data_IF_122200074840
#
_entry.id   IF_122200074840
#
_cell.length_a   1.000
_cell.length_b   1.000
_cell.length_c   1.000
_cell.angle_alpha   90.00
_cell.angle_beta   90.00
_cell.angle_gamma   90.00
#
_symmetry.space_group_name_H-M   'P 1'
#
loop_
_entity.id
_entity.type
_entity.pdbx_description
1 polymer ?
#
# COMPACT_ATOMS: atom_id res chain seq x y z
N UNK A 1 -30.00 5.57 37.72
CA UNK A 1 -29.34 5.22 36.52
C UNK A 1 -29.67 4.04 36.23
N UNK A 2 -30.22 3.73 35.62
CA UNK A 2 -30.60 2.02 34.57
C UNK A 2 -29.12 1.36 34.13
N UNK A 3 -29.10 -0.03 34.31
CA UNK A 3 -28.11 -0.31 34.20
C UNK A 3 -27.68 -0.50 32.35
N UNK A 4 -28.78 0.29 31.62
CA UNK A 4 -28.70 0.44 30.16
C UNK A 4 -27.81 1.34 30.08
N UNK A 5 -27.98 2.39 30.68
CA UNK A 5 -27.42 3.46 30.68
C UNK A 5 -26.00 3.64 30.48
N UNK A 6 -25.60 2.88 31.89
CA UNK A 6 -24.13 2.37 32.13
C UNK A 6 -23.36 1.96 31.03
N UNK A 7 -24.19 0.52 30.32
CA UNK A 7 -23.38 -0.24 29.15
C UNK A 7 -23.49 0.90 28.06
N UNK A 8 -24.46 1.82 28.07
CA UNK A 8 -24.22 2.82 26.88
C UNK A 8 -23.21 3.95 26.98
N UNK A 9 -23.01 4.57 28.03
CA UNK A 9 -21.67 5.23 28.41
C UNK A 9 -20.53 4.21 28.92
N UNK A 10 -20.13 3.17 29.00
CA UNK A 10 -18.96 2.56 28.50
C UNK A 10 -18.72 2.12 27.24
N UNK A 11 -20.09 2.24 26.29
CA UNK A 11 -19.79 2.04 24.77
C UNK A 11 -19.45 3.34 24.55
N UNK A 12 -19.95 4.62 24.87
CA UNK A 12 -19.44 6.02 24.48
C UNK A 12 -17.77 6.05 24.63
N UNK A 13 -17.58 5.67 26.11
CA UNK A 13 -16.33 5.88 26.26
C UNK A 13 -15.14 5.27 25.66
N UNK A 14 -15.81 4.08 25.40
CA UNK A 14 -14.76 2.81 23.98
C UNK A 14 -14.73 3.92 23.08
N UNK A 15 -15.22 4.47 22.46
CA UNK A 15 -15.86 4.66 21.24
C UNK A 15 -14.84 5.91 21.02
N UNK A 16 -15.32 6.80 22.06
CA UNK A 16 -14.21 8.45 22.27
C UNK A 16 -12.69 7.58 22.11
N UNK A 17 -12.28 6.85 23.32
CA UNK A 17 -11.30 6.08 23.48
C UNK A 17 -10.63 5.62 21.83
N UNK A 18 -11.49 5.41 21.33
CA UNK A 18 -11.18 4.46 19.82
C UNK A 18 -10.95 5.81 18.56
N UNK A 19 -11.61 6.77 18.82
CA UNK A 19 -11.39 7.57 17.71
C UNK A 19 -9.94 8.43 18.26
N UNK A 20 -9.78 8.88 19.47
CA UNK A 20 -8.85 9.23 19.44
C UNK A 20 -7.20 8.91 20.12
N UNK A 21 -7.51 7.09 19.55
CA UNK A 21 -5.65 6.47 19.51
C UNK A 21 -5.60 6.21 18.27
N UNK A 22 -6.60 6.18 17.24
CA UNK A 22 -6.32 6.21 16.17
C UNK A 22 -6.40 6.86 14.73
N UNK A 23 -5.42 6.72 13.63
CA UNK A 23 -5.51 7.91 12.75
C UNK A 23 -6.55 7.32 11.44
N UNK A 24 -6.99 9.06 11.25
CA UNK A 24 -8.12 9.02 10.36
C UNK A 24 -8.08 8.13 9.11
N UNK A 25 -8.69 6.86 8.85
CA UNK A 25 -8.43 6.82 7.52
C UNK A 25 -7.75 7.76 6.02
N UNK A 26 -6.76 7.15 5.26
CA UNK A 26 -6.19 7.43 4.49
C UNK A 26 -7.42 7.62 3.58
N UNK A 27 -6.69 8.69 2.74
CA UNK A 27 -7.95 9.07 1.30
C UNK A 27 -8.42 7.90 0.42
N UNK A 28 -9.54 7.63 0.14
CA UNK A 28 -9.76 6.64 -0.84
C UNK A 28 -9.40 7.06 -2.50
N UNK A 29 -9.44 8.47 -3.00
CA UNK A 29 -8.77 8.86 -3.87
C UNK A 29 -7.11 8.62 -3.95
N UNK A 30 -6.20 8.96 -2.88
CA UNK A 30 -5.03 8.34 -2.93
C UNK A 30 -4.55 6.63 -3.23
N UNK A 31 -5.86 5.78 -2.87
CA UNK A 31 -5.27 4.79 -3.05
C UNK A 31 -6.20 4.00 -4.94
N UNK A 32 -7.24 5.21 -5.47
CA UNK A 32 -7.16 4.79 -6.55
C UNK A 32 -6.00 5.37 -7.94
N UNK A 33 -5.92 6.60 -7.03
CA UNK A 33 -4.45 7.35 -7.91
C UNK A 33 -3.29 6.21 -7.89
N UNK A 34 -2.60 5.61 -6.85
CA UNK A 34 -2.05 5.32 -6.63
C UNK A 34 -2.10 3.47 -7.90
N UNK A 35 -3.16 2.92 -7.64
CA UNK A 35 -3.16 2.08 -8.30
C UNK A 35 -3.61 2.32 -9.89
N UNK A 36 -3.77 3.49 -10.20
CA UNK A 36 -3.68 3.84 -11.84
C UNK A 36 -2.14 3.99 -12.10
N UNK A 37 -1.13 5.17 -11.15
CA UNK A 37 -0.16 4.61 -11.66
C UNK A 37 0.80 3.33 -11.23
N UNK A 38 0.47 2.50 -10.82
CA UNK A 38 1.21 1.27 -10.93
C UNK A 38 0.29 0.44 -12.47
N UNK A 39 -0.81 0.86 -12.61
CA UNK A 39 -1.19 0.43 -13.75
C UNK A 39 -0.64 0.93 -15.32
N UNK A 40 -0.13 2.10 -15.02
CA UNK A 40 0.48 3.21 -16.87
C UNK A 40 1.73 2.58 -16.32
N UNK A 41 2.30 2.48 -15.12
CA UNK A 41 3.81 1.93 -14.95
C UNK A 41 4.03 0.69 -15.17
N UNK A 42 2.84 -0.44 -15.40
CA UNK A 42 2.98 -1.54 -15.10
C UNK A 42 2.96 -1.80 -17.21
N UNK A 43 2.12 -1.06 -18.04
CA UNK A 43 2.01 -0.87 -19.12
C UNK A 43 3.14 -0.13 -19.92
N UNK A 44 4.16 0.90 -19.40
CA UNK A 44 4.96 1.01 -19.97
C UNK A 44 6.41 -0.05 -19.75
N UNK A 45 6.42 -0.73 -19.04
CA UNK A 45 7.18 -1.67 -18.38
C UNK A 45 6.91 -2.76 -19.35
N UNK A 46 5.82 -3.32 -19.86
CA UNK A 46 5.63 -4.50 -20.49
C UNK A 46 5.89 -3.71 -21.98
N UNK A 47 5.48 -2.77 -22.22
CA UNK A 47 5.59 -2.47 -23.77
C UNK A 47 7.53 -2.21 -23.94
N UNK A 48 8.29 -1.60 -22.83
CA UNK A 48 9.81 -1.67 -23.05
C UNK A 48 10.17 -3.03 -23.06
N UNK A 49 10.07 -3.88 -21.94
CA UNK A 49 10.36 -5.33 -22.05
C UNK A 49 10.24 -6.35 -23.14
N UNK A 50 8.86 -6.15 -23.98
CA UNK A 50 8.55 -7.13 -24.77
C UNK A 50 9.06 -6.64 -26.23
N UNK A 51 9.23 -4.93 -26.49
CA UNK A 51 9.64 -4.44 -27.49
C UNK A 51 11.23 -4.89 -27.32
N UNK A 52 12.10 -4.35 -26.52
CA UNK A 52 13.37 -4.15 -26.49
C UNK A 52 13.96 -4.95 -26.00
N UNK A 53 13.57 -5.80 -25.09
CA UNK A 53 14.71 -7.17 -24.18
C UNK A 53 13.69 -8.66 -24.16
N UNK A 54 12.66 -8.59 -25.62
CA UNK A 54 12.41 -9.61 -26.15
C UNK A 54 11.61 -10.68 -24.88
N UNK A 55 10.87 -9.78 -24.63
CA UNK A 55 9.96 -10.31 -23.17
C UNK A 55 10.37 -10.78 -21.50
N UNK A 56 11.87 -10.93 -21.85
CA UNK A 56 13.05 -11.11 -20.43
C UNK A 56 13.22 -9.89 -20.11
N UNK A 57 13.63 -9.47 -19.14
CA UNK A 57 13.88 -8.21 -18.22
C UNK A 57 15.40 -8.52 -17.98
N UNK A 58 16.01 -8.52 -18.85
CA UNK A 58 17.71 -8.66 -18.20
C UNK A 58 17.69 -7.34 -17.13
N UNK A 59 18.59 -7.89 -16.36
CA UNK A 59 19.09 -6.66 -14.90
C UNK A 59 20.54 -5.72 -15.53
N UNK A 60 20.65 -6.05 -16.29
CA UNK A 60 21.50 -4.62 -16.97
C UNK A 60 21.32 -3.66 -18.04
N UNK A 61 22.33 -3.06 -18.76
CA UNK A 61 21.22 -2.13 -19.81
C UNK A 61 20.52 -0.71 -19.55
N UNK A 62 20.51 -0.20 -20.21
CA UNK A 62 19.38 0.89 -20.10
C UNK A 62 17.84 0.65 -20.02
N UNK A 63 17.19 -0.90 -20.82
CA UNK A 63 16.04 -0.88 -19.82
C UNK A 63 15.60 -1.47 -18.36
N UNK A 64 16.44 -2.17 -18.07
CA UNK A 64 16.41 -2.51 -16.68
C UNK A 64 16.37 -0.84 -15.52
N UNK A 65 17.59 -0.18 -16.34
CA UNK A 65 17.32 1.52 -15.39
C UNK A 65 15.95 2.02 -15.68
N UNK A 66 15.64 2.32 -17.15
CA UNK A 66 14.51 2.41 -17.16
C UNK A 66 13.23 2.61 -16.47
N UNK A 67 12.90 0.58 -16.07
CA UNK A 67 12.16 0.04 -15.74
C UNK A 67 12.13 0.34 -14.10
N UNK A 68 13.46 0.46 -13.56
CA UNK A 68 13.85 1.28 -12.12
C UNK A 68 13.03 2.76 -11.70
N UNK A 69 13.55 3.42 -12.86
CA UNK A 69 13.07 4.80 -12.64
C UNK A 69 11.52 4.78 -13.37
N UNK A 70 10.62 4.29 -13.98
CA UNK A 70 9.36 3.82 -13.67
C UNK A 70 8.80 3.53 -12.44
N UNK A 71 9.30 2.73 -11.95
CA UNK A 71 8.97 2.16 -10.65
C UNK A 71 9.28 3.27 -9.40
N UNK A 72 10.46 3.78 -9.55
CA UNK A 72 10.75 5.13 -8.36
C UNK A 72 9.64 5.78 -8.69
N UNK A 73 9.53 6.19 -9.85
CA UNK A 73 8.06 7.18 -10.54
C UNK A 73 6.94 7.10 -9.81
N UNK A 74 6.23 5.66 -10.10
CA UNK A 74 5.26 5.00 -9.78
C UNK A 74 5.00 5.37 -7.62
N UNK A 75 6.34 4.95 -7.37
CA UNK A 75 5.74 4.91 -5.80
C UNK A 75 6.37 6.29 -5.24
N UNK A 76 6.89 6.98 -5.83
CA UNK A 76 6.95 8.61 -5.78
C UNK A 76 5.90 9.50 -5.96
N UNK A 77 5.23 9.14 -6.66
CA UNK A 77 3.71 9.35 -7.16
C UNK A 77 2.18 9.66 -6.39
N UNK A 78 2.55 8.12 -6.15
CA UNK A 78 2.15 7.25 -4.85
C UNK A 78 2.01 8.10 -3.78
N UNK A 79 3.05 8.31 -2.97
CA UNK A 79 3.70 8.77 -1.78
C UNK A 79 2.64 10.34 -1.90
N UNK A 80 3.31 11.03 -3.28
CA UNK A 80 3.07 12.61 -2.98
C UNK A 80 1.36 12.64 -2.61
N UNK A 81 0.65 12.01 -3.58
CA UNK A 81 -0.91 12.20 -3.88
C UNK A 81 -1.10 11.50 -3.00
N UNK A 82 -0.40 10.39 -1.97
CA UNK A 82 -0.85 10.00 -0.33
C UNK A 82 -1.22 11.18 0.13
N UNK A 83 -0.23 11.78 0.60
CA UNK A 83 0.37 12.16 1.56
C UNK A 83 -0.63 13.86 0.89
N UNK A 84 -0.68 14.12 -0.01
CA UNK A 84 -1.32 15.15 -0.47
C UNK A 84 -2.88 15.29 0.08
N UNK A 85 -3.49 14.30 -0.49
CA UNK A 85 -4.79 13.97 -0.58
C UNK A 85 -5.22 13.96 1.20
N UNK A 86 -4.42 12.99 2.12
CA UNK A 86 -5.18 12.59 3.35
C UNK A 86 -4.70 14.00 4.22
N UNK A 87 -3.40 14.77 3.60
CA UNK A 87 -3.34 16.36 4.21
C UNK A 87 -4.78 16.72 4.34
N UNK A 88 -5.26 17.03 2.63
CA UNK A 88 -6.47 18.09 2.48
C UNK A 88 -7.41 17.69 3.67
N UNK A 89 -7.59 15.95 3.30
CA UNK A 89 -8.99 15.05 4.25
C UNK A 89 -8.79 15.73 5.39
N UNK A 90 -7.63 15.23 6.03
CA UNK A 90 -7.47 15.47 7.86
C UNK A 90 -7.65 16.84 8.12
N UNK A 91 -7.30 18.19 7.03
CA UNK A 91 -7.72 19.63 7.43
C UNK A 91 -9.42 19.88 7.32
N UNK A 92 -9.78 19.42 6.26
CA UNK A 92 -11.22 18.87 5.90
C UNK A 92 -12.37 18.71 7.21
N UNK A 93 -11.28 17.89 7.83
CA UNK A 93 -12.28 17.40 8.88
C UNK A 93 -11.82 17.99 10.49
N UNK A 94 -10.80 19.29 10.86
CA UNK A 94 -10.57 19.95 12.09
C UNK A 94 -9.59 19.01 12.29
N UNK A 95 -9.04 18.05 11.80
CA UNK A 95 -8.05 17.07 12.41
C UNK A 95 -6.70 17.41 12.30
N UNK A 96 -5.51 16.70 13.37
CA UNK A 96 -4.32 17.22 13.67
C UNK A 96 -3.78 16.34 12.59
N UNK A 97 -2.99 16.35 10.99
CA UNK A 97 -2.51 15.86 10.40
C UNK A 97 -0.99 14.83 10.98
N UNK A 98 -0.73 15.12 12.12
CA UNK A 98 0.49 15.09 12.76
C UNK A 98 0.87 14.50 14.10
N UNK A 99 -0.30 13.52 14.64
CA UNK A 99 -0.58 13.32 15.83
C UNK A 99 0.55 12.07 16.64
N UNK A 100 -0.08 11.36 17.58
CA UNK A 100 0.42 9.90 18.02
C UNK A 100 0.59 9.06 17.43
N UNK A 101 -0.81 9.24 16.87
CA UNK A 101 -1.73 7.73 16.08
C UNK A 101 -0.86 7.60 14.55
N UNK A 102 -0.71 9.06 13.71
CA UNK A 102 0.11 8.88 12.83
C UNK A 102 1.38 8.55 12.56
N UNK A 103 2.62 9.13 13.85
CA UNK A 103 3.45 8.59 13.82
C UNK A 103 3.60 6.90 14.04
N UNK A 104 3.07 6.46 15.03
CA UNK A 104 2.53 5.07 15.26
C UNK A 104 2.43 4.15 14.14
N UNK A 105 1.42 4.66 13.37
CA UNK A 105 0.98 4.14 11.96
C UNK A 105 1.96 4.50 10.89
N UNK A 106 3.09 5.32 10.50
CA UNK A 106 4.05 5.68 10.02
C UNK A 106 5.42 4.20 10.04
N UNK A 107 6.06 4.14 11.63
CA UNK A 107 6.89 4.13 12.18
C UNK A 107 6.45 2.48 12.14
N UNK A 108 5.31 1.54 12.23
CA UNK A 108 4.96 0.47 11.75
C UNK A 108 4.80 -0.21 10.76
N UNK A 109 4.21 0.54 9.52
CA UNK A 109 4.67 0.69 7.96
C UNK A 109 6.01 0.75 7.84
N UNK A 110 6.71 1.76 7.90
CA UNK A 110 8.32 1.94 7.89
C UNK A 110 9.08 0.42 8.22
N UNK A 111 8.69 -0.62 9.07
CA UNK A 111 9.24 -1.10 9.96
C UNK A 111 9.58 -2.39 8.46
N UNK A 112 8.54 -3.21 8.55
CA UNK A 112 8.29 -4.26 7.64
C UNK A 112 8.71 -3.70 6.23
N UNK A 113 8.07 -2.78 5.34
CA UNK A 113 9.09 -1.76 4.26
C UNK A 113 10.25 -1.80 4.16
N UNK A 114 11.17 -1.27 4.82
CA UNK A 114 12.13 -1.07 4.87
C UNK A 114 12.95 -2.10 4.70
N UNK A 115 12.39 -3.36 5.89
CA UNK A 115 13.27 -4.32 5.84
C UNK A 115 13.28 -5.40 4.86
N UNK A 116 12.05 -5.21 4.27
CA UNK A 116 11.64 -6.00 2.64
C UNK A 116 12.44 -5.40 1.95
N UNK A 117 12.59 -3.80 1.95
CA UNK A 117 13.43 -3.34 0.21
C UNK A 117 14.30 -3.28 0.32
N UNK A 118 15.20 -3.85 1.46
CA UNK A 118 16.44 -4.10 1.89
C UNK A 118 16.68 -5.74 1.30
N UNK A 119 16.24 -6.50 1.94
CA UNK A 119 16.24 -7.77 1.80
C UNK A 119 16.40 -7.86 0.54
N UNK A 120 15.07 -7.12 -0.63
CA UNK A 120 14.99 -7.46 -2.04
C UNK A 120 15.89 -7.10 -2.24
N UNK A 121 16.72 -5.89 -2.70
CA UNK A 121 18.09 -5.32 -2.76
C UNK A 121 19.20 -6.40 -2.72
N UNK A 122 19.29 -7.26 -1.29
CA UNK A 122 20.23 -8.59 -0.96
C UNK A 122 19.88 -9.65 -2.21
N UNK A 123 18.85 -10.20 -2.13
CA UNK A 123 18.34 -11.12 -3.27
C UNK A 123 18.53 -10.45 -4.46
N UNK A 124 18.23 -9.46 -4.67
CA UNK A 124 18.95 -9.26 -6.30
C UNK A 124 20.58 -9.00 -6.55
N UNK A 125 20.92 -8.82 -5.49
CA UNK A 125 22.60 -9.07 -5.80
C UNK A 125 22.95 -10.12 -5.48
N UNK A 126 22.09 -11.36 -5.26
CA UNK A 126 22.61 -12.60 -4.83
C UNK A 126 21.77 -13.56 -6.42
N UNK A 127 21.19 -12.71 -7.22
CA UNK A 127 21.04 -13.40 -9.02
C UNK A 127 19.83 -13.94 -8.49
N UNK A 128 18.92 -14.16 -7.35
CA UNK A 128 17.65 -14.43 -7.09
C UNK A 128 16.49 -13.68 -7.89
N UNK A 129 16.59 -13.41 -9.32
CA UNK A 129 15.62 -12.24 -9.58
C UNK A 129 14.10 -12.57 -9.68
N UNK A 130 13.80 -13.45 -10.00
CA UNK A 130 12.18 -14.02 -10.09
C UNK A 130 11.47 -13.86 -9.00
N UNK A 131 12.20 -13.62 -7.81
CA UNK A 131 11.35 -13.83 -6.57
C UNK A 131 10.51 -12.04 -6.09
N UNK A 132 11.31 -10.99 -6.85
CA UNK A 132 11.08 -9.45 -6.40
C UNK A 132 9.60 -9.03 -6.15
N UNK A 133 9.30 -9.78 -7.12
CA UNK A 133 7.51 -9.14 -7.42
C UNK A 133 6.85 -9.57 -6.36
N UNK A 134 6.98 -10.81 -5.76
CA UNK A 134 6.34 -11.72 -4.74
C UNK A 134 6.70 -11.16 -3.44
N UNK A 135 8.30 -10.96 -3.22
CA UNK A 135 8.42 -10.14 -1.80
C UNK A 135 8.25 -8.68 -1.97
N UNK A 136 7.91 -7.76 -2.93
CA UNK A 136 6.87 -7.05 -2.89
C UNK A 136 6.24 -6.85 -2.42
N UNK A 137 4.99 -7.54 -2.68
CA UNK A 137 3.44 -7.58 -2.59
C UNK A 137 3.54 -8.06 -0.77
N UNK A 138 4.28 -9.32 -0.71
CA UNK A 138 4.81 -9.66 0.79
C UNK A 138 5.13 -8.78 1.66
N UNK A 139 5.70 -8.00 1.83
CA UNK A 139 6.40 -7.35 2.72
C UNK A 139 5.36 -6.05 2.98
N UNK A 140 5.01 -5.31 1.35
CA UNK A 140 4.35 -4.52 1.15
C UNK A 140 3.05 -4.78 2.23
N UNK A 141 2.69 -6.18 2.16
CA UNK A 141 1.08 -6.51 2.58
C UNK A 141 1.53 -6.24 4.16
N UNK A 142 2.39 -6.99 4.65
CA UNK A 142 2.86 -7.28 6.08
C UNK A 142 2.95 -5.40 6.50
N UNK A 143 3.66 -4.52 5.98
CA UNK A 143 3.66 -3.18 5.90
C UNK A 143 1.84 -2.59 6.56
N UNK A 144 0.75 -3.28 5.32
CA UNK A 144 -0.31 -2.88 5.88
C UNK A 144 -1.04 -3.33 6.55
N UNK A 145 -0.42 -4.08 7.04
CA UNK A 145 -1.13 -5.37 8.48
C UNK A 145 -1.01 -4.46 9.42
N UNK A 146 0.53 -4.34 9.75
CA UNK A 146 1.54 -3.78 10.76
C UNK A 146 0.55 -2.36 11.37
N UNK A 147 0.51 -1.54 9.99
CA UNK A 147 0.17 -0.10 10.15
C UNK A 147 -1.19 -0.02 10.19
N UNK A 148 -2.08 -1.13 10.23
CA UNK A 148 -3.39 -1.18 10.42
C UNK A 148 -3.98 -1.11 11.70
N UNK A 149 -3.22 -1.21 12.47
CA UNK A 149 -3.42 -1.49 14.10
C UNK A 149 -3.86 0.36 14.50
N UNK A 150 -3.06 1.34 13.97
CA UNK A 150 -3.36 2.06 14.74
C UNK A 150 -4.25 3.39 13.21
N UNK A 151 -4.52 3.05 12.25
CA UNK A 151 -5.40 3.13 11.26
C UNK A 151 -6.99 2.82 11.74
N UNK A 152 -8.08 3.94 11.20
CA UNK A 152 -9.22 3.88 11.13
C UNK A 152 -9.53 3.62 9.85
N UNK A 153 -10.12 1.77 9.35
CA UNK A 153 -10.64 1.60 7.97
C UNK A 153 -9.92 0.33 7.78
N UNK A 154 -10.26 -0.62 6.83
CA UNK A 154 -10.30 -2.22 6.47
C UNK A 154 -8.59 -2.25 5.82
N UNK A 155 -7.92 -1.57 5.96
CA UNK A 155 -6.44 -1.71 5.37
C UNK A 155 -5.74 -2.80 5.45
N UNK A 156 -6.28 -3.46 6.48
CA UNK A 156 -6.04 -4.85 7.08
C UNK A 156 -6.21 -6.25 6.05
N UNK A 157 -7.36 -5.67 5.20
CA UNK A 157 -7.80 -6.53 3.76
C UNK A 157 -6.64 -6.54 3.14
N UNK A 158 -6.29 -5.26 2.20
CA UNK A 158 -6.07 -4.97 1.38
C UNK A 158 -4.24 -5.43 1.86
N UNK A 159 -3.92 -5.90 2.81
CA UNK A 159 -2.68 -6.12 3.59
C UNK A 159 -2.51 -7.77 2.89
N UNK A 160 -3.65 -8.60 3.47
CA UNK A 160 -3.91 -10.13 3.22
C UNK A 160 -4.13 -10.47 2.13
N UNK A 161 -4.93 -9.68 1.31
CA UNK A 161 -4.85 -9.92 -0.19
C UNK A 161 -3.34 -9.90 -1.12
N UNK A 162 -2.79 -8.88 -0.82
CA UNK A 162 -1.24 -8.52 -0.90
C UNK A 162 -0.21 -10.01 -0.48
N UNK A 163 -0.35 -9.96 0.59
CA UNK A 163 0.56 -11.71 0.87
C UNK A 163 0.11 -12.91 0.35
N UNK A 164 -0.99 -12.86 0.14
CA UNK A 164 -1.73 -14.05 -0.78
C UNK A 164 -1.08 -13.91 -2.32
N UNK A 165 -1.11 -12.75 -3.00
CA UNK A 165 -0.55 -12.66 -4.05
C UNK A 165 0.65 -13.12 -4.50
N UNK A 166 1.28 -12.52 -2.80
CA UNK A 166 2.80 -12.66 -3.07
C UNK A 166 3.42 -13.69 -3.23
N UNK A 167 2.74 -14.40 -1.93
CA UNK A 167 2.59 -16.16 -1.90
C UNK A 167 2.74 -16.82 -3.19
N UNK A 168 1.69 -16.46 -3.74
CA UNK A 168 1.25 -17.26 -5.10
C UNK A 168 2.33 -16.68 -6.34
N UNK A 169 2.65 -15.49 -5.88
CA UNK A 169 4.24 -15.23 -6.78
C UNK A 169 5.03 -16.15 -6.02
N UNK A 170 5.83 -16.25 -5.17
CA UNK A 170 6.65 -16.87 -5.23
C UNK A 170 6.65 -18.48 -5.33
N UNK A 171 5.34 -18.76 -5.36
CA UNK A 171 5.30 -20.24 -6.28
C UNK A 171 5.43 -20.33 -7.45
N UNK A 172 5.17 -19.59 -8.14
CA UNK A 172 4.96 -19.74 -9.53
C UNK A 172 5.81 -17.75 -10.02
N UNK A 173 7.08 -18.05 -9.79
CA UNK A 173 7.50 -17.00 -10.48
C UNK A 173 7.55 -16.21 -11.67
N UNK A 174 7.23 -16.74 -12.91
CA UNK A 174 7.13 -16.43 -14.04
C UNK A 174 5.45 -15.38 -13.81
N UNK A 175 4.57 -15.10 -13.00
CA UNK A 175 3.43 -14.82 -12.65
C UNK A 175 4.08 -13.50 -12.17
N UNK A 176 4.74 -13.34 -11.37
CA UNK A 176 5.07 -12.35 -10.44
C UNK A 176 5.12 -10.56 -10.90
N UNK A 177 5.38 -10.46 -12.19
CA UNK A 177 4.93 -9.10 -12.75
C UNK A 177 3.13 -9.00 -13.25
N UNK A 178 2.43 -9.92 -13.31
CA UNK A 178 1.02 -10.30 -13.44
C UNK A 178 0.37 -10.07 -11.84
N UNK A 179 0.87 -10.48 -11.24
CA UNK A 179 0.54 -10.74 -10.17
C UNK A 179 0.95 -9.47 -9.17
N UNK A 180 1.97 -9.04 -9.32
CA UNK A 180 1.98 -7.17 -9.10
C UNK A 180 1.07 -6.24 -9.58
N UNK A 181 0.76 -6.14 -10.86
CA UNK A 181 -0.25 -5.48 -11.55
C UNK A 181 -1.49 -5.87 -10.61
N UNK A 182 -2.12 -6.64 -10.29
CA UNK A 182 -3.05 -7.08 -9.75
C UNK A 182 -2.76 -6.45 -8.33
N UNK A 183 -2.36 -6.63 -7.91
CA UNK A 183 -1.98 -6.26 -6.60
C UNK A 183 -1.77 -4.55 -6.30
N UNK A 184 -1.01 -4.41 -6.76
CA UNK A 184 -0.60 -2.53 -6.54
C UNK A 184 -1.51 -2.10 -7.47
N UNK A 185 -1.93 -2.50 -8.32
CA UNK A 185 -2.74 -1.42 -9.68
C UNK A 185 -4.10 -2.05 -9.09
N UNK A 186 -4.91 -2.89 -9.70
CA UNK A 186 -6.27 -3.27 -9.49
C UNK A 186 -6.92 -3.29 -8.30
N UNK A 187 -6.05 -3.79 -7.15
CA UNK A 187 -6.49 -4.35 -5.76
C UNK A 187 -6.57 -2.67 -4.85
N UNK A 188 -5.33 -1.85 -5.41
CA UNK A 188 -5.53 -0.50 -5.07
C UNK A 188 -6.61 0.08 -5.20
N UNK A 189 -7.23 -0.45 -6.49
CA UNK A 189 -7.90 0.58 -6.93
C UNK A 189 -9.40 0.68 -6.59
N UNK A 190 -9.81 -0.96 -6.17
CA UNK A 190 -10.56 -1.61 -5.51
C UNK A 190 -10.60 -1.22 -4.52
N UNK A 191 -9.88 -1.45 -3.55
CA UNK A 191 -9.50 -0.76 -2.11
C UNK A 191 -9.79 0.79 -2.18
N UNK A 192 -9.21 1.79 -2.76
CA UNK A 192 -9.33 3.09 -2.88
C UNK A 192 -10.82 3.64 -2.34
N UNK A 193 -11.19 3.12 -3.76
CA UNK A 193 -13.02 3.45 -4.19
C UNK A 193 -13.68 2.67 -2.74
N UNK A 194 -13.61 1.59 -2.47
CA UNK A 194 -14.36 1.36 -1.23
C UNK A 194 -14.49 2.24 -0.07
N UNK A 195 -13.02 2.68 0.15
CA UNK A 195 -12.50 3.47 1.02
C UNK A 195 -13.12 5.28 0.63
N UNK A 196 -13.01 5.59 -0.78
CA UNK A 196 -13.52 6.94 -1.19
C UNK A 196 -15.41 6.74 -0.67
N UNK A 197 -16.05 5.99 -0.53
CA UNK A 197 -17.62 5.53 -0.54
C UNK A 197 -17.82 5.56 0.63
N UNK A 198 -17.24 4.43 1.26
CA UNK A 198 -17.49 4.58 2.62
C UNK A 198 -16.93 5.31 4.12
N UNK A 199 -15.42 6.31 3.87
CA UNK A 199 -15.57 7.11 4.92
C UNK A 199 -15.13 8.72 3.61
N UNK A 200 -14.84 8.91 2.82
CA UNK A 200 -14.68 10.19 2.08
C UNK A 200 -16.18 10.86 1.45
N UNK A 201 -16.74 10.25 0.86
CA UNK A 201 -18.41 10.84 0.69
C UNK A 201 -18.91 10.61 2.21
N UNK A 202 -19.67 11.99 2.46
CA UNK A 202 -20.82 12.03 3.51
C UNK A 202 -21.92 12.33 2.62
#
# INVERSE_FOLDING_TARGET
>A
MSEKDYLKDISEIKNLMNKSSRFISLSGLSGILAGIYALIGAAITYYLVDTYSYGTLMLDGWIFRTVMLVLISVALFSIVSGVFLTTRKAKKNGEKIWDKSSRRLIYNFLIPLISGGLYILIILSQGKYGQTGGLMLIFYGLALINASKYSIGDIKYLGFIQITLGLIATLYPGYGFWLWVIGFGIMHIIYGTWMHFKYDVK
#
